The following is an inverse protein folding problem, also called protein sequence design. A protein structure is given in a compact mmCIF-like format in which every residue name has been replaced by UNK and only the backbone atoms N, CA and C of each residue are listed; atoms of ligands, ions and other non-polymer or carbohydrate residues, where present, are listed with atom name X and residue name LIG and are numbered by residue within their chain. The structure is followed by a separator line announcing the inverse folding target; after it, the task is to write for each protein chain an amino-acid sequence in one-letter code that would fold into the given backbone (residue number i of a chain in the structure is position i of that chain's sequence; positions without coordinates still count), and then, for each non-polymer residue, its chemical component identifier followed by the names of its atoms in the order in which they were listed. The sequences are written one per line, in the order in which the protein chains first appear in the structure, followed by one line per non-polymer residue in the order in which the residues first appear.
data_IF_875503596480
#
_entry.id   IF_875503596480
#
_cell.length_a   1.000
_cell.length_b   1.000
_cell.length_c   1.000
_cell.angle_alpha   90.00
_cell.angle_beta   90.00
_cell.angle_gamma   90.00
#
_symmetry.space_group_name_H-M   'P 1'
#
loop_
_entity.id
_entity.type
_entity.pdbx_description
1 polymer ?
#
# COMPACT_ATOMS: atom_id res chain seq x y z
N UNK A 1 -4.13 -13.53 8.71
CA UNK A 1 -5.42 -12.55 7.73
C UNK A 1 -4.59 -11.53 7.69
N UNK A 2 -4.55 -10.89 6.33
CA UNK A 2 -4.90 -9.60 5.66
C UNK A 2 -5.84 -8.76 7.13
N UNK A 3 -5.78 -7.67 7.27
CA UNK A 3 -6.85 -6.71 7.82
C UNK A 3 -6.98 -5.56 6.65
N UNK A 4 -7.87 -4.99 6.28
CA UNK A 4 -8.16 -3.53 6.01
C UNK A 4 -8.33 -2.60 7.09
N UNK A 5 -7.68 -1.28 7.02
CA UNK A 5 -7.82 -0.43 7.90
C UNK A 5 -7.85 0.12 7.20
N UNK A 6 -8.83 1.56 7.62
CA UNK A 6 -9.26 2.78 6.74
C UNK A 6 -8.42 3.92 8.25
N UNK A 7 -7.48 4.97 7.25
CA UNK A 7 -6.82 5.98 8.37
C UNK A 7 -7.44 7.50 7.44
N UNK A 8 -7.12 8.49 8.01
CA UNK A 8 -7.50 9.73 7.21
C UNK A 8 -6.78 11.01 7.88
N UNK A 9 -5.31 10.54 7.20
CA UNK A 9 -4.03 11.16 7.75
C UNK A 9 -4.06 12.51 6.55
N UNK A 10 -4.90 13.44 6.00
CA UNK A 10 -4.79 14.73 5.29
C UNK A 10 -4.24 14.02 4.03
N UNK A 11 -4.02 13.11 3.67
CA UNK A 11 -3.99 12.30 1.96
C UNK A 11 -4.03 11.22 1.62
N UNK A 12 -5.36 11.20 0.57
CA UNK A 12 -6.62 10.17 0.16
C UNK A 12 -5.59 9.35 -1.26
N UNK A 13 -6.41 8.14 -1.50
CA UNK A 13 -6.02 7.77 -2.92
C UNK A 13 -6.88 7.03 -3.30
N UNK A 14 -7.72 7.32 -4.11
CA UNK A 14 -9.03 6.34 -5.30
C UNK A 14 -8.71 5.20 -5.53
N UNK A 15 -7.29 4.62 -5.90
CA UNK A 15 -6.97 3.40 -6.23
C UNK A 15 -7.40 2.60 -5.23
N UNK A 16 -8.04 1.06 -5.67
CA UNK A 16 -8.27 0.39 -4.46
C UNK A 16 -7.29 -0.59 -4.91
N UNK A 17 -7.25 -1.89 -3.24
CA UNK A 17 -6.08 -2.41 -3.05
C UNK A 17 -6.95 -3.37 -2.39
N UNK A 18 -6.40 -4.64 -2.77
CA UNK A 18 -7.22 -6.03 -2.29
C UNK A 18 -6.03 -6.68 -2.63
N UNK A 19 -6.56 -7.94 -1.33
CA UNK A 19 -5.66 -9.26 -1.72
C UNK A 19 -6.61 -10.31 -2.59
N UNK A 20 -6.00 -11.03 -3.40
CA UNK A 20 -6.22 -11.89 -4.32
C UNK A 20 -5.40 -13.28 -3.88
N UNK A 21 -6.23 -14.28 -4.53
CA UNK A 21 -5.58 -15.91 -4.25
C UNK A 21 -3.76 -15.81 -4.07
N UNK A 22 -3.19 -15.15 -5.54
CA UNK A 22 -1.67 -15.15 -5.74
C UNK A 22 -0.78 -14.05 -4.75
N UNK A 23 -1.52 -12.84 -4.67
CA UNK A 23 -0.86 -11.31 -4.36
C UNK A 23 -2.00 -10.44 -3.91
N UNK A 24 -1.18 -9.15 -4.13
CA UNK A 24 -1.88 -7.90 -3.94
C UNK A 24 -2.24 -7.11 -5.27
N UNK A 25 -3.32 -6.75 -5.88
CA UNK A 25 -3.46 -6.25 -6.75
C UNK A 25 -4.38 -5.01 -6.31
N UNK A 26 -3.52 -3.81 -7.16
CA UNK A 26 -3.88 -2.49 -7.32
C UNK A 26 -4.20 -1.70 -8.13
N UNK A 27 -6.13 -1.11 -8.17
CA UNK A 27 -6.40 -0.73 -9.68
C UNK A 27 -5.40 0.77 -9.91
N UNK A 28 -5.34 1.53 -11.05
CA UNK A 28 -5.18 2.81 -11.06
C UNK A 28 -6.20 3.69 -10.61
N UNK A 29 -5.59 5.18 -9.96
CA UNK A 29 -6.48 5.83 -9.49
C UNK A 29 -5.60 7.39 -9.30
N UNK A 30 -5.65 8.01 -8.15
CA UNK A 30 -5.22 9.48 -8.24
C UNK A 30 -4.66 9.27 -6.48
N UNK A 31 -3.76 9.96 -6.44
CA UNK A 31 -3.45 10.50 -4.97
C UNK A 31 -3.76 11.74 -5.03
N UNK A 32 -4.92 12.10 -3.67
CA UNK A 32 -5.06 14.00 -3.60
C UNK A 32 -4.62 14.58 -1.86
N UNK A 33 -4.08 15.61 -1.85
CA UNK A 33 -3.63 16.38 -0.75
C UNK A 33 -4.67 16.91 -0.45
N UNK A 34 -5.24 16.24 1.35
CA UNK A 34 -6.77 17.04 1.93
C UNK A 34 -6.81 18.69 1.63
N UNK A 35 -5.58 19.03 1.71
CA UNK A 35 -5.15 20.27 2.22
C UNK A 35 -5.24 21.25 0.82
N UNK A 36 -4.79 20.52 -0.14
CA UNK A 36 -5.03 20.96 -1.54
C UNK A 36 -6.22 21.07 -2.62
N UNK A 37 -6.96 21.74 -2.59
CA UNK A 37 -7.88 21.37 -3.51
C UNK A 37 -8.18 21.39 -4.99
N UNK A 38 -8.14 20.39 -5.21
CA UNK A 38 -8.18 20.07 -7.25
C UNK A 38 -6.91 19.81 -7.64
N UNK A 39 -6.32 19.39 -6.26
CA UNK A 39 -4.78 18.88 -6.89
C UNK A 39 -4.85 17.41 -6.61
N UNK A 40 -4.85 16.61 -7.86
CA UNK A 40 -4.37 15.31 -8.27
C UNK A 40 -2.77 14.87 -8.65
N UNK A 41 -2.81 13.70 -8.11
CA UNK A 41 -1.33 13.33 -8.81
C UNK A 41 -1.23 11.34 -8.81
N UNK A 42 -1.57 11.18 -10.33
CA UNK A 42 -1.88 9.76 -10.50
C UNK A 42 -1.06 8.98 -9.92
N UNK A 43 -1.87 7.88 -9.95
CA UNK A 43 -1.07 6.41 -9.45
C UNK A 43 -1.32 5.44 -10.50
N UNK A 44 -0.29 4.91 -11.12
CA UNK A 44 -0.85 3.70 -11.68
C UNK A 44 -0.57 2.15 -11.14
N UNK A 45 -1.58 1.53 -11.93
CA UNK A 45 -1.93 0.27 -11.51
C UNK A 45 -0.92 -0.94 -11.04
N UNK A 46 -0.99 -1.09 -10.76
CA UNK A 46 0.14 -2.22 -10.05
C UNK A 46 -0.09 -3.78 -9.55
N UNK A 47 0.13 -4.83 -9.59
CA UNK A 47 0.09 -6.14 -9.00
C UNK A 47 1.40 -6.52 -8.60
N UNK A 48 1.33 -7.12 -7.50
CA UNK A 48 2.54 -8.16 -6.90
C UNK A 48 1.99 -9.31 -5.96
N UNK A 49 2.87 -10.66 -6.53
CA UNK A 49 2.51 -12.01 -6.16
C UNK A 49 3.28 -11.58 -4.44
N UNK A 50 2.26 -12.67 -3.43
CA UNK A 50 2.62 -12.64 -2.05
C UNK A 50 3.22 -14.05 -1.96
N UNK A 51 4.76 -14.68 -2.63
CA UNK A 51 5.66 -16.00 -2.63
C UNK A 51 5.76 -16.22 -1.43
N UNK A 52 5.94 -17.41 -0.92
CA UNK A 52 6.62 -17.69 0.15
C UNK A 52 7.68 -18.08 -0.23
N UNK A 53 8.43 -18.45 1.15
CA UNK A 53 9.74 -18.88 0.63
C UNK A 53 9.85 -19.89 1.45
N UNK A 54 10.83 -21.05 1.14
CA UNK A 54 10.67 -22.65 1.42
C UNK A 54 11.09 -22.13 3.50
N UNK A 55 11.54 -21.74 3.77
CA UNK A 55 12.63 -21.44 4.74
C UNK A 55 12.13 -20.37 5.77
N UNK A 56 11.86 -18.90 5.30
CA UNK A 56 11.91 -17.74 6.28
C UNK A 56 10.56 -17.15 5.77
N UNK A 57 10.05 -16.78 6.48
CA UNK A 57 8.89 -15.31 6.45
C UNK A 57 9.49 -14.59 5.87
N UNK A 58 8.78 -14.40 4.63
CA UNK A 58 8.83 -13.22 4.20
C UNK A 58 8.09 -11.77 4.25
N UNK A 59 8.65 -10.29 4.11
CA UNK A 59 7.78 -9.13 4.58
C UNK A 59 7.64 -8.59 3.22
N UNK A 60 6.99 -8.34 2.97
CA UNK A 60 6.56 -7.27 1.80
C UNK A 60 5.76 -6.06 1.92
N UNK A 61 6.30 -5.10 1.36
CA UNK A 61 6.00 -3.61 2.39
C UNK A 61 6.06 -2.42 0.90
N UNK A 62 4.96 -2.40 0.74
CA UNK A 62 4.62 -1.20 -0.24
C UNK A 62 4.31 0.07 0.27
N UNK A 63 5.28 0.94 -0.80
CA UNK A 63 5.37 2.36 -0.27
C UNK A 63 4.80 3.59 -1.32
N UNK A 64 4.22 4.23 -1.02
CA UNK A 64 3.42 5.16 -1.42
C UNK A 64 4.21 6.29 -1.77
N UNK A 65 4.83 7.37 -2.61
CA UNK A 65 5.92 8.25 -2.55
C UNK A 65 5.51 9.23 -3.58
N UNK A 66 5.59 10.74 -2.93
CA UNK A 66 5.51 11.50 -4.57
C UNK A 66 6.62 12.37 -4.41
N UNK A 67 7.10 12.39 -5.73
CA UNK A 67 8.09 13.08 -6.52
C UNK A 67 7.73 14.80 -6.44
N UNK A 68 7.35 15.71 -5.46
CA UNK A 68 7.37 17.21 -5.32
C UNK A 68 7.39 17.74 -6.51
N UNK A 69 8.97 17.69 -7.49
CA UNK A 69 9.42 18.16 -8.18
C UNK A 69 8.66 18.02 -9.83
N UNK A 70 8.58 16.71 -10.15
CA UNK A 70 8.10 16.37 -10.92
C UNK A 70 6.24 15.79 -11.04
N UNK A 71 5.76 16.01 -9.86
CA UNK A 71 4.52 15.75 -9.28
C UNK A 71 4.13 14.39 -9.42
N UNK A 72 4.67 13.28 -9.66
CA UNK A 72 4.24 12.46 -9.67
C UNK A 72 4.57 11.35 -8.22
N UNK A 73 3.04 10.83 -8.41
CA UNK A 73 3.15 9.63 -7.17
C UNK A 73 4.06 8.10 -7.97
N UNK A 74 4.33 7.51 -7.08
CA UNK A 74 4.61 6.30 -7.10
C UNK A 74 4.71 5.44 -6.18
N UNK A 75 4.77 3.84 -6.95
CA UNK A 75 4.46 2.77 -6.19
C UNK A 75 5.90 2.26 -6.12
N UNK A 76 6.15 1.84 -4.91
CA UNK A 76 7.99 0.81 -4.76
C UNK A 76 7.97 0.02 -3.87
N UNK A 77 7.97 -1.13 -4.00
CA UNK A 77 7.81 -2.75 -2.96
C UNK A 77 9.27 -2.74 -2.53
N UNK A 78 9.32 -3.02 -1.30
CA UNK A 78 10.27 -3.84 -0.50
C UNK A 78 9.87 -5.23 -0.13
N UNK A 79 11.00 -5.94 -0.25
CA UNK A 79 10.70 -7.69 -0.11
C UNK A 79 12.25 -8.14 0.50
N UNK A 80 11.44 -8.28 1.98
CA UNK A 80 12.68 -8.76 2.95
C UNK A 80 12.74 -10.32 3.26
N UNK A 81 13.30 -11.14 3.39
CA UNK A 81 13.45 -12.44 3.90
C UNK A 81 13.55 -12.33 5.69
N UNK A 82 12.81 -12.84 6.89
CA UNK A 82 12.71 -12.77 8.52
C UNK A 82 14.06 -13.48 8.60
N UNK A 83 15.42 -13.63 8.40
CA UNK A 83 16.37 -14.22 8.66
C UNK A 83 17.13 -13.16 10.12
N UNK A 84 17.10 -12.43 10.57
CA UNK A 84 17.54 -11.30 11.41
C UNK A 84 18.05 -10.71 11.18
N UNK A 85 18.56 -10.34 9.33
CA UNK A 85 19.79 -9.26 9.43
C UNK A 85 19.21 -8.19 8.56
N UNK A 86 17.70 -9.07 7.66
CA UNK A 86 16.95 -7.89 6.78
C UNK A 86 16.12 -7.70 7.06
N UNK A 87 15.90 -5.93 6.89
CA UNK A 87 14.48 -5.19 6.89
C UNK A 87 13.85 -4.57 6.14
N UNK A 88 12.50 -4.47 5.94
CA UNK A 88 11.84 -3.09 4.78
C UNK A 88 11.81 -2.15 5.54
N UNK A 89 12.42 -1.12 4.77
CA UNK A 89 12.54 0.39 5.59
C UNK A 89 12.77 1.30 3.84
N UNK A 90 11.53 2.23 3.66
CA UNK A 90 11.97 3.25 2.51
C UNK A 90 13.04 4.43 2.34
N UNK A 91 13.90 3.71 1.88
CA UNK A 91 15.12 4.59 1.44
C UNK A 91 15.01 5.72 0.40
N UNK A 92 14.09 5.39 -0.24
CA UNK A 92 13.42 6.24 -1.61
C UNK A 92 13.82 7.88 -0.80
N UNK A 93 14.24 8.77 -2.00
CA UNK A 93 14.58 10.19 -1.39
C UNK A 93 13.21 11.10 -1.69
N UNK A 94 12.22 10.46 -2.28
CA UNK A 94 11.27 11.05 -2.64
C UNK A 94 10.31 11.19 -1.27
N UNK A 95 8.86 12.04 -1.57
CA UNK A 95 8.13 12.54 -0.22
C UNK A 95 7.29 10.96 0.17
N UNK A 96 8.03 10.20 1.37
CA UNK A 96 6.96 8.92 1.24
C UNK A 96 5.45 9.73 2.07
N UNK A 97 4.22 9.13 1.50
CA UNK A 97 3.12 9.89 1.79
C UNK A 97 2.05 8.54 2.67
N UNK A 98 2.71 7.02 2.14
CA UNK A 98 2.29 5.74 3.11
C UNK A 98 3.05 4.67 2.94
N UNK A 99 2.70 4.04 3.41
CA UNK A 99 2.43 2.20 3.56
C UNK A 99 1.60 1.63 3.32
N UNK A 100 0.75 1.58 1.97
CA UNK A 100 -0.61 0.99 1.50
C UNK A 100 -0.50 -0.66 2.21
N UNK A 101 0.17 -1.22 2.15
CA UNK A 101 0.30 -2.62 1.85
C UNK A 101 1.75 -3.05 3.08
N UNK A 102 1.54 -3.85 3.98
CA UNK A 102 2.38 -4.55 5.01
C UNK A 102 1.84 -5.82 5.42
N UNK A 103 2.58 -6.38 4.70
CA UNK A 103 2.57 -8.19 4.63
C UNK A 103 3.48 -8.92 4.94
N UNK A 104 3.33 -10.07 5.30
CA UNK A 104 3.77 -11.06 5.99
C UNK A 104 3.48 -12.30 5.20
N UNK A 105 4.31 -13.43 4.50
CA UNK A 105 3.77 -14.97 4.02
C UNK A 105 5.08 -15.59 4.70
N UNK A 106 4.33 -16.43 5.36
CA UNK A 106 5.05 -17.89 6.10
C UNK A 106 5.20 -18.85 5.02
N UNK A 107 6.23 -19.90 5.34
CA UNK A 107 7.12 -20.85 4.51
C UNK A 107 5.39 -21.90 4.28
N UNK A 108 4.68 -22.20 5.07
CA UNK A 108 3.46 -22.77 4.71
C UNK A 108 2.44 -21.92 3.96
N UNK A 109 2.52 -20.62 3.29
CA UNK A 109 1.81 -19.71 2.75
C UNK A 109 1.04 -19.39 3.39
N UNK A 110 0.77 -19.12 4.93
CA UNK A 110 0.06 -18.36 5.66
C UNK A 110 0.17 -16.75 5.34
N UNK A 111 -0.62 -15.89 5.00
CA UNK A 111 -0.63 -14.43 5.05
C UNK A 111 -1.52 -13.75 6.16
N UNK A 112 -0.35 -13.02 6.85
CA UNK A 112 -0.66 -11.78 7.64
C UNK A 112 0.05 -11.05 7.29
N UNK A 113 -0.97 -9.39 7.54
CA UNK A 113 -1.09 -8.19 7.56
C UNK A 113 -1.84 -7.14 7.86
N UNK A 114 -1.48 -5.76 6.69
CA UNK A 114 -2.31 -5.07 6.97
C UNK A 114 -2.42 -4.25 5.19
N UNK A 115 -3.49 -3.92 4.89
CA UNK A 115 -4.46 -2.93 4.00
C UNK A 115 -4.25 -1.23 4.38
N UNK A 116 -3.56 -0.81 4.27
CA UNK A 116 -4.00 0.53 5.18
C UNK A 116 -4.43 1.73 3.82
N UNK A 117 -5.82 1.70 4.28
CA UNK A 117 -6.66 2.67 2.95
C UNK A 117 -7.37 3.74 3.67
N UNK A 118 -6.74 5.33 2.37
CA UNK A 118 -6.94 6.43 2.89
C UNK A 118 -8.16 6.93 2.11
N UNK A 119 -9.36 7.09 2.48
CA UNK A 119 -10.61 7.80 2.50
C UNK A 119 -11.13 9.15 2.63
N UNK A 120 -11.73 9.99 1.89
CA UNK A 120 -12.40 10.99 2.10
C UNK A 120 -13.33 10.47 2.81
N UNK A 121 -13.71 11.91 3.81
CA UNK A 121 -14.98 11.98 5.26
C UNK A 121 -16.37 12.30 4.57
N UNK A 122 -15.92 11.09 3.65
CA UNK A 122 -17.47 11.27 2.85
C UNK A 122 -18.02 9.87 2.33
N UNK A 123 -17.00 9.39 2.38
CA UNK A 123 -17.06 7.98 1.38
C UNK A 123 -17.48 6.51 2.39
N UNK A 124 -16.96 6.58 3.78
CA UNK A 124 -17.56 5.87 4.37
C UNK A 124 -18.85 5.64 5.23
N UNK A 125 -19.81 6.73 4.93
CA UNK A 125 -21.24 7.13 5.20
C UNK A 125 -21.81 6.26 3.80
N UNK A 126 -21.24 5.67 2.67
CA UNK A 126 -21.92 4.83 1.42
C UNK A 126 -21.93 3.41 2.01
N UNK A 127 -20.76 3.10 2.16
CA UNK A 127 -20.98 1.42 2.54
C UNK A 127 -21.60 1.08 4.18
N UNK A 128 -21.75 2.20 4.89
CA UNK A 128 -23.20 1.71 5.97
C UNK A 128 -24.43 1.89 5.53
N UNK A 129 -24.80 2.25 4.63
CA UNK A 129 -25.93 2.56 4.22
C UNK A 129 -26.61 1.93 3.13
N UNK A 130 -25.82 0.69 2.28
CA UNK A 130 -26.17 -0.28 1.45
C UNK A 130 -26.28 -2.01 2.46
#
# INVERSE_FOLDING_TARGET
MIKTIFANPGWFYTAEIKETEAGIEITAGELRDAEVEGKTYPVDAAYFDLTPDDTSTVEYVLWLDLDKEKEIASLSLSKAYLDGRSYCAYEGKNFLISFPVSVRVSPDGTREGTIFMCREDGEEKKENEA
#
